data_IF_772868580581
#
_entry.id   IF_772868580581
#
_cell.length_a   1.000
_cell.length_b   1.000
_cell.length_c   1.000
_cell.angle_alpha   90.00
_cell.angle_beta   90.00
_cell.angle_gamma   90.00
#
_symmetry.space_group_name_H-M   'P 1'
#
loop_
_entity.id
_entity.type
_entity.pdbx_description
1 polymer ?
#
# COMPACT_ATOMS: atom_id res chain seq x y z
N UNK A 1 36.53 -2.26 -4.62
CA UNK A 1 35.85 -0.82 -4.10
C UNK A 1 35.29 -0.32 -5.03
N UNK A 2 36.38 0.60 -5.78
CA UNK A 2 35.97 1.41 -6.46
C UNK A 2 35.36 1.51 -7.93
N UNK A 3 35.57 0.16 -8.09
CA UNK A 3 34.44 0.04 -9.60
C UNK A 3 32.78 -0.34 -9.02
N UNK A 4 32.75 -0.93 -8.27
CA UNK A 4 31.69 -0.93 -7.71
C UNK A 4 31.07 0.14 -7.27
N UNK A 5 32.02 1.68 -6.70
CA UNK A 5 31.42 2.53 -6.16
C UNK A 5 31.41 3.38 -7.93
N UNK A 6 32.02 3.35 -9.09
CA UNK A 6 31.55 3.54 -10.32
C UNK A 6 30.57 3.27 -10.98
N UNK A 7 30.13 1.88 -10.69
CA UNK A 7 29.16 1.30 -11.66
C UNK A 7 27.95 1.88 -10.50
N UNK A 8 27.93 2.44 -9.16
CA UNK A 8 26.87 2.69 -8.57
C UNK A 8 26.42 4.10 -8.57
N UNK A 9 27.72 4.88 -9.13
CA UNK A 9 27.19 6.19 -9.61
C UNK A 9 26.66 6.18 -10.87
N UNK A 10 27.35 5.64 -12.05
CA UNK A 10 26.38 5.67 -13.11
C UNK A 10 25.17 5.15 -13.29
N UNK A 11 24.48 4.08 -12.06
CA UNK A 11 23.52 3.79 -12.17
C UNK A 11 22.70 4.95 -11.51
N UNK A 12 22.95 5.89 -11.05
CA UNK A 12 22.12 6.62 -10.26
C UNK A 12 22.32 7.82 -11.15
N UNK A 13 22.83 8.30 -12.60
CA UNK A 13 23.12 9.42 -12.76
C UNK A 13 22.49 8.65 -13.88
N UNK A 14 22.12 7.86 -14.72
CA UNK A 14 21.29 7.33 -15.46
C UNK A 14 19.66 7.52 -15.09
N UNK A 15 19.16 6.96 -13.98
CA UNK A 15 18.38 7.21 -13.54
C UNK A 15 17.74 8.81 -13.06
N UNK A 16 18.79 9.15 -13.11
CA UNK A 16 18.19 10.80 -13.11
C UNK A 16 17.89 11.43 -14.15
N UNK A 17 18.84 11.13 -15.35
CA UNK A 17 18.32 11.71 -16.19
C UNK A 17 17.50 11.49 -17.33
N UNK A 18 16.62 9.89 -16.86
CA UNK A 18 15.73 9.27 -17.43
C UNK A 18 14.39 10.47 -16.69
N UNK A 19 14.41 10.30 -14.93
CA UNK A 19 13.64 11.16 -14.35
C UNK A 19 13.54 12.71 -14.86
N UNK A 20 14.32 13.12 -15.32
CA UNK A 20 14.31 14.36 -16.06
C UNK A 20 13.81 14.38 -17.15
N UNK A 21 13.84 13.55 -17.90
CA UNK A 21 13.40 13.46 -19.63
C UNK A 21 12.26 13.52 -19.36
N UNK A 22 11.31 12.48 -18.63
CA UNK A 22 9.75 12.57 -18.09
C UNK A 22 9.11 13.38 -17.68
N UNK A 23 10.13 14.63 -16.85
CA UNK A 23 9.24 15.31 -15.85
C UNK A 23 9.24 16.27 -17.56
N UNK A 24 10.35 16.58 -17.90
CA UNK A 24 10.28 17.63 -18.92
C UNK A 24 8.97 17.84 -19.76
N UNK A 25 9.14 16.55 -20.77
CA UNK A 25 7.97 15.98 -21.62
C UNK A 25 6.29 16.24 -21.25
N UNK A 26 6.41 15.28 -20.28
CA UNK A 26 4.76 16.11 -19.74
C UNK A 26 4.32 17.29 -18.89
N UNK A 27 5.42 17.89 -18.98
CA UNK A 27 5.05 19.82 -18.56
C UNK A 27 4.83 20.34 -20.19
N UNK A 28 5.59 20.27 -20.76
CA UNK A 28 5.91 20.55 -21.92
C UNK A 28 4.33 20.91 -22.72
N UNK A 29 3.86 19.51 -23.25
CA UNK A 29 2.74 19.00 -23.53
C UNK A 29 1.23 20.02 -22.80
N UNK A 30 1.34 20.18 -21.35
CA UNK A 30 -0.01 20.63 -20.96
C UNK A 30 0.05 22.20 -20.64
N UNK A 31 0.92 22.99 -21.15
CA UNK A 31 1.47 24.63 -21.41
C UNK A 31 0.27 24.79 -21.72
N UNK A 32 0.02 24.77 -23.65
CA UNK A 32 -0.50 25.41 -24.58
C UNK A 32 -1.95 25.10 -25.57
N UNK A 33 -2.95 24.54 -24.21
CA UNK A 33 -4.07 24.33 -25.38
C UNK A 33 -5.01 25.12 -24.60
N UNK A 34 -5.77 25.86 -24.97
CA UNK A 34 -6.77 27.16 -24.48
C UNK A 34 -7.93 26.21 -24.49
N UNK A 35 -8.47 25.38 -23.25
CA UNK A 35 -9.51 24.33 -23.06
C UNK A 35 -9.12 23.80 -21.79
N UNK A 36 -7.72 23.57 -21.74
CA UNK A 36 -7.70 22.18 -20.46
C UNK A 36 -8.21 22.54 -18.89
N UNK A 37 -8.70 23.83 -18.73
CA UNK A 37 -9.42 24.13 -17.66
C UNK A 37 -10.78 23.06 -17.37
N UNK A 38 -11.42 22.98 -18.69
CA UNK A 38 -12.84 22.02 -18.25
C UNK A 38 -12.58 20.40 -17.77
N UNK A 39 -11.29 20.27 -18.64
CA UNK A 39 -10.83 18.56 -18.72
C UNK A 39 -9.94 18.52 -16.95
N UNK A 40 -9.58 19.90 -16.61
CA UNK A 40 -8.73 19.35 -15.64
C UNK A 40 -9.91 19.56 -14.15
N UNK A 41 -11.00 19.29 -14.67
CA UNK A 41 -12.15 20.34 -13.51
C UNK A 41 -12.46 18.34 -12.92
N UNK A 42 -12.87 18.53 -11.87
CA UNK A 42 -12.99 17.16 -11.32
C UNK A 42 -13.93 16.30 -11.43
N UNK A 43 -14.95 16.97 -12.25
CA UNK A 43 -16.23 16.38 -12.64
C UNK A 43 -16.32 16.95 -14.09
N UNK A 44 -16.85 15.78 -15.26
CA UNK A 44 -16.85 15.81 -16.96
C UNK A 44 -17.97 16.92 -17.01
N UNK A 45 -18.91 16.80 -15.98
CA UNK A 45 -20.54 17.44 -16.56
C UNK A 45 -20.78 19.28 -16.14
N UNK A 46 -19.51 19.85 -15.19
CA UNK A 46 -19.81 21.11 -15.35
C UNK A 46 -20.28 21.43 -13.88
N UNK A 47 -20.99 20.52 -12.44
CA UNK A 47 -21.44 20.46 -11.51
C UNK A 47 -20.34 21.53 -10.91
N UNK A 48 -21.07 22.63 -10.17
CA UNK A 48 -20.08 23.14 -8.94
C UNK A 48 -19.85 22.48 -8.03
N UNK A 49 -18.47 22.35 -7.77
CA UNK A 49 -18.17 21.39 -6.25
C UNK A 49 -18.88 22.65 -4.98
N UNK A 50 -19.90 22.89 -4.51
CA UNK A 50 -20.46 23.19 -3.64
C UNK A 50 -21.35 22.29 -3.08
N UNK A 51 -20.61 21.21 -2.89
CA UNK A 51 -21.18 20.79 -1.44
C UNK A 51 -19.87 20.21 -0.79
N UNK A 52 -19.49 20.30 0.92
CA UNK A 52 -18.29 19.84 1.15
C UNK A 52 -18.75 18.32 0.86
N UNK A 53 -17.11 18.19 0.95
CA UNK A 53 -16.56 16.13 0.86
C UNK A 53 -16.89 15.86 2.18
N UNK A 54 -18.45 15.74 2.25
CA UNK A 54 -18.51 14.92 3.56
C UNK A 54 -18.71 13.47 2.98
N UNK A 55 -17.55 12.63 2.99
CA UNK A 55 -16.99 11.39 2.74
C UNK A 55 -16.96 11.36 4.19
N UNK A 56 -17.78 10.96 5.29
CA UNK A 56 -17.81 9.81 6.09
C UNK A 56 -17.48 8.53 5.65
N UNK A 57 -16.16 8.43 5.63
CA UNK A 57 -15.59 7.21 5.34
C UNK A 57 -16.36 6.20 5.88
N UNK A 58 -16.65 5.06 5.05
CA UNK A 58 -17.29 4.06 5.61
C UNK A 58 -16.30 3.37 6.95
N UNK A 59 -16.96 2.82 7.92
CA UNK A 59 -16.18 2.23 9.02
C UNK A 59 -15.70 0.94 8.77
N UNK A 60 -16.37 0.42 7.34
CA UNK A 60 -15.70 -1.08 7.36
C UNK A 60 -14.18 -0.44 6.60
N UNK A 61 -13.87 0.39 6.40
CA UNK A 61 -12.29 0.56 5.58
C UNK A 61 -11.33 0.92 6.38
N UNK A 62 -12.18 1.45 7.60
CA UNK A 62 -11.10 2.21 9.45
C UNK A 62 -10.96 0.53 9.76
N UNK A 63 -11.75 -0.13 9.88
CA UNK A 63 -11.35 -1.68 10.46
C UNK A 63 -10.76 -2.26 9.43
N UNK A 64 -10.84 -2.48 8.28
CA UNK A 64 -9.65 -2.71 7.50
C UNK A 64 -7.95 -3.19 7.68
N UNK A 65 -8.40 -1.45 7.49
CA UNK A 65 -6.68 -0.68 8.09
C UNK A 65 -6.25 -1.29 9.77
N UNK A 66 -6.98 -1.47 10.04
CA UNK A 66 -6.60 -1.81 12.11
C UNK A 66 -6.59 -3.40 11.69
N UNK A 67 -6.94 -4.21 10.94
CA UNK A 67 -6.69 -5.85 10.82
C UNK A 67 -5.83 -5.87 10.24
N UNK A 68 -5.74 -5.13 8.89
CA UNK A 68 -4.14 -5.34 8.26
C UNK A 68 -2.86 -5.18 8.95
N UNK A 69 -2.90 -4.42 9.91
CA UNK A 69 -1.49 -3.58 10.65
C UNK A 69 -1.70 -4.66 11.40
N UNK A 70 -2.57 -5.42 11.85
CA UNK A 70 -2.18 -6.37 13.40
C UNK A 70 -2.08 -8.17 12.89
N UNK A 71 -2.40 -8.02 11.80
CA UNK A 71 -2.60 -9.78 10.84
C UNK A 71 -0.77 -9.42 10.53
N UNK A 72 -0.33 -8.40 9.66
CA UNK A 72 1.01 -7.92 9.14
C UNK A 72 1.91 -7.80 10.32
N UNK A 73 1.64 -7.40 11.26
CA UNK A 73 3.14 -8.20 12.92
C UNK A 73 3.05 -9.72 12.65
N UNK A 74 1.63 -9.68 13.16
CA UNK A 74 1.46 -11.42 13.36
C UNK A 74 2.60 -11.93 12.69
N UNK A 75 2.45 -12.22 11.05
CA UNK A 75 3.27 -12.40 10.39
C UNK A 75 4.32 -12.11 10.26
N UNK A 76 4.54 -10.99 10.53
CA UNK A 76 6.35 -10.27 10.96
C UNK A 76 6.97 -11.44 11.94
N UNK A 77 5.88 -11.74 13.29
CA UNK A 77 6.52 -12.18 14.19
C UNK A 77 7.04 -13.87 14.00
N UNK A 78 6.02 -14.74 12.75
CA UNK A 78 6.42 -16.01 11.66
C UNK A 78 7.43 -16.03 11.45
N UNK A 79 7.97 -14.68 10.75
CA UNK A 79 9.30 -14.65 9.87
C UNK A 79 10.91 -15.42 10.64
N UNK A 80 10.19 -15.08 12.00
CA UNK A 80 11.47 -15.34 12.65
C UNK A 80 11.96 -17.17 12.68
N UNK A 81 10.59 -17.64 12.44
CA UNK A 81 10.79 -19.75 12.46
C UNK A 81 11.96 -19.75 11.65
N UNK A 82 12.11 -19.68 10.04
CA UNK A 82 13.18 -20.23 9.80
C UNK A 82 14.56 -20.04 10.07
N UNK A 83 14.59 -18.88 10.71
CA UNK A 83 16.50 -18.38 11.41
C UNK A 83 16.46 -19.74 12.76
N UNK A 84 15.17 -20.08 13.33
CA UNK A 84 15.45 -20.77 14.66
C UNK A 84 16.12 -22.17 14.42
N UNK A 85 16.69 -22.66 13.22
CA UNK A 85 16.97 -24.40 13.09
C UNK A 85 16.01 -24.89 13.65
N UNK A 86 16.79 -26.26 13.54
CA UNK A 86 15.68 -27.81 13.78
C UNK A 86 15.73 -28.22 14.91
N UNK A 87 15.44 -27.04 15.97
CA UNK A 87 14.48 -26.91 17.76
C UNK A 87 13.42 -27.11 17.68
N UNK A 88 13.32 -28.45 17.48
CA UNK A 88 11.21 -29.18 17.50
C UNK A 88 10.97 -29.03 18.98
N UNK A 89 11.75 -28.32 19.95
CA UNK A 89 11.24 -27.82 21.24
C UNK A 89 9.95 -26.86 20.67
N UNK A 90 10.49 -25.61 20.51
CA UNK A 90 9.67 -24.35 19.94
C UNK A 90 8.37 -24.51 18.91
N UNK A 91 8.51 -25.87 18.28
CA UNK A 91 7.37 -26.14 17.28
C UNK A 91 6.13 -26.14 17.27
N UNK A 92 5.75 -26.46 18.73
CA UNK A 92 4.11 -26.56 19.59
C UNK A 92 4.03 -25.46 20.15
N UNK A 93 5.00 -24.05 19.98
CA UNK A 93 4.24 -22.95 20.44
C UNK A 93 3.95 -22.23 19.16
N UNK A 94 4.83 -22.61 17.90
CA UNK A 94 4.31 -21.46 16.52
C UNK A 94 3.32 -22.05 16.20
N UNK A 95 2.99 -23.61 16.13
CA UNK A 95 1.65 -24.55 15.61
C UNK A 95 0.34 -23.66 16.35
N UNK A 96 0.63 -23.49 17.85
CA UNK A 96 -0.34 -23.26 18.80
C UNK A 96 -0.61 -21.90 18.59
N UNK A 97 0.28 -20.99 17.82
CA UNK A 97 0.43 -19.65 17.62
C UNK A 97 -0.50 -19.08 15.82
N UNK A 98 -0.03 -19.97 15.13
CA UNK A 98 -0.86 -20.10 13.63
C UNK A 98 -2.30 -20.61 14.15
N UNK A 99 -2.87 -21.44 15.42
CA UNK A 99 -4.09 -21.95 15.70
C UNK A 99 -5.00 -20.62 15.98
N UNK A 100 -4.30 -19.81 17.25
CA UNK A 100 -4.88 -19.23 17.87
C UNK A 100 -5.01 -17.64 16.62
N UNK A 101 -4.25 -17.80 15.59
CA UNK A 101 -4.17 -16.66 14.42
C UNK A 101 -5.06 -16.64 13.57
N UNK A 102 -5.54 -18.17 13.27
CA UNK A 102 -7.02 -18.70 12.31
C UNK A 102 -8.12 -18.43 12.89
N UNK A 103 -8.22 -18.89 14.83
CA UNK A 103 -9.39 -18.55 15.43
C UNK A 103 -9.81 -17.27 15.63
N UNK A 104 -8.60 -16.66 15.54
CA UNK A 104 -8.97 -14.94 15.93
C UNK A 104 -9.90 -14.45 14.40
N UNK A 105 -9.16 -14.70 13.24
CA UNK A 105 -9.84 -14.49 11.78
C UNK A 105 -11.33 -14.78 11.71
N UNK A 106 -11.19 -16.44 12.21
CA UNK A 106 -12.38 -17.22 12.38
C UNK A 106 -13.51 -16.34 13.12
N UNK A 107 -13.69 -16.02 14.05
CA UNK A 107 -14.31 -15.02 14.83
C UNK A 107 -14.76 -13.77 14.20
N UNK A 108 -13.79 -12.72 13.58
CA UNK A 108 -13.96 -12.16 12.87
C UNK A 108 -14.71 -11.81 11.68
N UNK A 109 -14.71 -12.74 11.06
CA UNK A 109 -15.57 -13.26 9.87
C UNK A 109 -17.26 -13.48 10.04
N UNK A 110 -16.96 -14.16 10.89
CA UNK A 110 -18.25 -14.54 11.45
C UNK A 110 -19.13 -13.39 12.17
N UNK A 111 -18.05 -12.21 12.82
CA UNK A 111 -18.77 -11.16 13.12
C UNK A 111 -19.20 -10.02 12.09
N UNK A 112 -19.30 -10.38 10.67
CA UNK A 112 -18.97 -9.76 9.53
C UNK A 112 -18.78 -8.65 9.16
N UNK A 113 -17.27 -7.89 9.95
CA UNK A 113 -16.53 -6.80 9.87
C UNK A 113 -15.92 -6.80 8.64
N UNK A 114 -15.70 -7.54 7.95
CA UNK A 114 -15.64 -8.42 6.24
C UNK A 114 -16.68 -8.26 5.07
N UNK A 115 -17.99 -8.00 5.48
CA UNK A 115 -19.27 -8.02 4.70
C UNK A 115 -18.96 -6.73 3.79
N UNK A 116 -19.05 -6.55 2.84
CA UNK A 116 -19.05 -5.47 2.03
C UNK A 116 -20.80 -5.28 1.72
N UNK A 117 -21.04 -4.27 2.51
CA UNK A 117 -22.11 -3.84 1.98
C UNK A 117 -22.38 -2.95 1.01
N UNK A 118 -22.13 -3.44 -0.65
CA UNK A 118 -22.57 -2.12 -1.55
C UNK A 118 -23.29 -0.86 -1.41
#
# INVERSE_FOLDING_TARGET
MVLFFSCFLLFALIFFLVGVYHFYIWNFASLNVSGVRSWVSMFECGFLSQRLVENYFSYTYFLLLVFFVIFDLEISLLLNVPYQGLLYKNFFFYFLFVFLLGLGFSMEISKGYVNWSY
#
